data_IF_440209883468
#
_entry.id   IF_440209883468
#
_cell.length_a   1.000
_cell.length_b   1.000
_cell.length_c   1.000
_cell.angle_alpha   90.00
_cell.angle_beta   90.00
_cell.angle_gamma   90.00
#
_symmetry.space_group_name_H-M   'P 1'
#
loop_
_entity.id
_entity.type
_entity.pdbx_description
1 polymer ?
#
# COMPACT_ATOMS: atom_id res chain seq x y z
N UNK A 1 -47.08 3.76 -10.59
CA UNK A 1 -46.50 4.11 -10.20
C UNK A 1 -45.35 3.40 -9.25
N UNK A 2 -44.11 3.70 -9.92
CA UNK A 2 -42.71 2.83 -9.39
C UNK A 2 -42.00 3.33 -8.29
N UNK A 3 -42.14 3.17 -6.96
CA UNK A 3 -40.93 3.46 -5.79
C UNK A 3 -40.12 2.87 -6.06
N UNK A 4 -39.29 4.17 -6.63
CA UNK A 4 -37.78 3.73 -6.70
C UNK A 4 -37.10 3.83 -4.95
N UNK A 5 -36.03 2.74 -4.85
CA UNK A 5 -35.99 2.42 -3.44
C UNK A 5 -34.57 3.59 -3.25
N UNK A 6 -34.90 4.73 -2.39
CA UNK A 6 -34.15 5.58 -1.38
C UNK A 6 -33.23 5.10 -0.60
N UNK A 7 -32.17 3.96 -1.80
CA UNK A 7 -31.20 3.70 -0.87
C UNK A 7 -29.97 5.19 -0.29
N UNK A 8 -30.85 5.48 1.06
CA UNK A 8 -29.98 6.70 1.82
C UNK A 8 -28.80 5.93 2.66
N UNK A 9 -27.93 5.63 2.47
CA UNK A 9 -26.52 5.20 2.74
C UNK A 9 -25.87 6.14 2.26
N UNK A 10 -25.85 7.13 3.43
CA UNK A 10 -24.63 8.43 3.47
C UNK A 10 -22.73 7.19 4.00
N UNK A 11 -21.64 8.04 2.90
CA UNK A 11 -20.72 7.26 3.12
C UNK A 11 -19.82 8.19 3.98
N UNK A 12 -19.34 7.30 5.12
CA UNK A 12 -18.42 8.08 5.89
C UNK A 12 -17.15 8.43 5.78
N UNK A 13 -16.62 9.46 5.84
CA UNK A 13 -15.09 9.60 5.48
C UNK A 13 -14.05 9.05 6.34
N UNK A 14 -12.97 8.20 5.61
CA UNK A 14 -12.36 8.12 6.62
C UNK A 14 -11.05 8.77 7.63
N UNK A 15 -10.61 9.75 7.06
CA UNK A 15 -10.13 10.87 7.65
C UNK A 15 -10.90 11.32 8.95
N UNK A 16 -12.12 11.84 8.37
CA UNK A 16 -12.30 12.75 9.68
C UNK A 16 -13.79 12.41 10.08
N UNK A 17 -14.67 11.08 9.62
CA UNK A 17 -15.35 10.49 10.27
C UNK A 17 -16.85 11.26 9.84
N UNK A 18 -17.02 12.54 9.04
CA UNK A 18 -17.66 12.68 8.00
C UNK A 18 -18.76 11.81 7.17
N UNK A 19 -20.22 12.28 7.53
CA UNK A 19 -21.12 11.80 6.37
C UNK A 19 -21.58 12.46 5.21
N UNK A 20 -21.26 11.60 4.09
CA UNK A 20 -21.33 12.38 2.79
C UNK A 20 -22.39 11.57 2.23
N UNK A 21 -23.07 12.75 1.06
CA UNK A 21 -23.90 12.01 0.29
C UNK A 21 -23.44 10.51 -0.73
N UNK A 22 -24.60 10.25 -1.21
CA UNK A 22 -23.86 8.89 -2.02
C UNK A 22 -23.06 9.68 -3.39
N UNK A 23 -23.46 10.15 -4.11
CA UNK A 23 -22.77 11.20 -5.32
C UNK A 23 -21.64 11.78 -4.79
N UNK A 24 -20.98 11.90 -3.77
CA UNK A 24 -19.72 12.60 -3.28
C UNK A 24 -18.62 11.92 -3.79
N UNK A 25 -17.54 12.15 -4.24
CA UNK A 25 -16.11 11.62 -5.06
C UNK A 25 -15.17 11.89 -3.76
N UNK A 26 -14.97 13.35 -3.02
CA UNK A 26 -14.23 14.05 -2.37
C UNK A 26 -15.05 14.04 -1.38
N UNK A 27 -14.30 14.23 -0.25
CA UNK A 27 -14.78 14.87 0.70
C UNK A 27 -14.32 16.47 1.28
N UNK A 28 -15.21 17.28 1.81
CA UNK A 28 -15.08 18.91 1.26
C UNK A 28 -13.64 18.89 2.81
N UNK A 29 -13.88 18.53 3.51
CA UNK A 29 -13.10 18.78 4.80
C UNK A 29 -11.52 19.07 4.56
N UNK A 30 -11.56 17.25 4.33
CA UNK A 30 -10.47 17.12 4.21
C UNK A 30 -9.51 16.75 2.59
N UNK A 31 -10.03 16.73 1.58
CA UNK A 31 -10.14 16.50 0.38
C UNK A 31 -9.70 14.87 0.08
N UNK A 32 -10.03 14.04 0.71
CA UNK A 32 -10.16 12.41 0.79
C UNK A 32 -11.20 11.80 -0.22
N UNK A 33 -10.91 10.99 -0.92
CA UNK A 33 -11.77 10.22 -1.82
C UNK A 33 -12.92 9.53 -0.85
N UNK A 34 -14.07 9.52 -0.93
CA UNK A 34 -15.38 8.74 -0.11
C UNK A 34 -15.90 8.27 -0.96
N UNK A 35 -16.32 7.15 -0.55
CA UNK A 35 -17.01 6.00 -1.70
C UNK A 35 -16.06 4.33 -1.28
N UNK A 36 -16.71 3.35 -2.01
CA UNK A 36 -16.54 2.17 -1.65
C UNK A 36 -15.10 1.28 -2.23
N UNK A 37 -14.10 2.52 -2.88
CA UNK A 37 -12.55 2.16 -3.24
C UNK A 37 -11.85 2.16 -1.58
N UNK A 38 -12.23 2.42 -0.59
CA UNK A 38 -11.73 2.51 0.66
C UNK A 38 -11.16 1.20 1.59
N UNK A 39 -11.37 0.12 0.95
CA UNK A 39 -11.82 -1.18 1.83
C UNK A 39 -10.26 -1.84 1.86
N UNK A 40 -9.27 -1.83 1.33
CA UNK A 40 -8.34 -2.49 0.88
C UNK A 40 -7.55 -2.61 2.10
N UNK A 41 -7.23 -1.69 2.20
CA UNK A 41 -6.08 -0.89 3.57
C UNK A 41 -6.56 -1.75 5.16
N UNK A 42 -7.92 -1.09 5.51
CA UNK A 42 -8.73 -1.74 6.26
C UNK A 42 -8.68 -2.80 6.36
N UNK A 43 -9.45 -3.88 5.77
CA UNK A 43 -9.48 -4.81 5.98
C UNK A 43 -8.88 -5.67 5.74
N UNK A 44 -7.59 -5.23 5.02
CA UNK A 44 -5.56 -6.74 5.56
C UNK A 44 -5.57 -5.76 7.29
N UNK A 45 -5.70 -4.89 7.03
CA UNK A 45 -4.96 -4.76 8.64
C UNK A 45 -5.61 -5.03 9.68
N UNK A 46 -7.61 -5.50 10.04
CA UNK A 46 -8.30 -5.82 10.57
C UNK A 46 -7.74 -7.75 10.56
N UNK A 47 -7.13 -8.01 9.25
CA UNK A 47 -7.02 -9.46 9.42
C UNK A 47 -5.17 -9.70 9.77
N UNK A 48 -4.90 -8.89 10.44
CA UNK A 48 -3.38 -8.78 10.51
C UNK A 48 -3.03 -10.12 12.05
N UNK A 49 -1.78 -11.32 11.71
CA UNK A 49 -1.60 -12.02 12.26
C UNK A 49 -0.86 -11.16 13.29
N UNK A 50 -0.88 -12.11 14.94
CA UNK A 50 0.17 -11.66 15.94
C UNK A 50 2.13 -11.61 14.98
N UNK A 51 2.47 -12.87 14.58
CA UNK A 51 3.39 -13.04 13.96
C UNK A 51 4.07 -11.39 13.25
N UNK A 52 3.16 -11.18 11.95
CA UNK A 52 3.30 -10.17 11.20
C UNK A 52 3.07 -8.67 11.88
N UNK A 53 2.56 -8.59 13.04
CA UNK A 53 2.75 -7.36 13.99
C UNK A 53 4.41 -7.56 14.76
N UNK A 54 4.42 -8.62 14.92
CA UNK A 54 6.32 -8.69 15.50
C UNK A 54 7.17 -8.25 13.99
N UNK A 55 6.76 -8.92 12.79
CA UNK A 55 7.72 -8.84 11.99
C UNK A 55 8.08 -7.70 11.18
N UNK A 56 6.60 -6.84 11.62
CA UNK A 56 6.57 -4.90 11.21
C UNK A 56 7.53 -4.62 11.81
N UNK A 57 7.38 -4.70 13.45
CA UNK A 57 8.27 -4.32 14.55
C UNK A 57 9.76 -4.50 14.04
N UNK A 58 10.29 -5.61 14.11
CA UNK A 58 11.26 -6.08 13.64
C UNK A 58 11.72 -4.93 12.55
N UNK A 59 11.27 -4.83 11.05
CA UNK A 59 11.66 -4.28 10.04
C UNK A 59 11.58 -3.44 10.23
N UNK A 60 10.40 -2.70 10.83
CA UNK A 60 11.14 -1.10 11.01
C UNK A 60 12.07 -0.34 11.98
N UNK A 61 12.16 -1.20 12.82
CA UNK A 61 13.69 -1.63 13.90
C UNK A 61 14.66 -1.45 13.60
N UNK A 62 15.24 -2.31 11.86
CA UNK A 62 16.27 -2.83 11.42
C UNK A 62 16.72 -1.71 10.40
N UNK A 63 15.37 -1.13 10.09
CA UNK A 63 15.31 0.03 9.03
C UNK A 63 15.51 1.28 9.30
N UNK A 64 15.90 1.56 10.61
CA UNK A 64 15.78 2.55 11.00
C UNK A 64 17.80 2.67 11.20
N UNK A 65 18.09 3.96 10.40
CA UNK A 65 19.49 4.72 10.87
C UNK A 65 20.21 4.39 11.70
N UNK A 66 20.22 4.53 12.92
CA UNK A 66 20.15 4.14 14.20
C UNK A 66 20.88 2.96 14.38
N UNK A 67 20.12 2.31 13.97
CA UNK A 67 20.38 0.38 14.29
C UNK A 67 22.27 0.08 13.46
N UNK A 68 21.76 0.51 12.20
CA UNK A 68 23.38 0.21 11.54
C UNK A 68 24.51 1.04 12.58
N UNK A 69 24.43 1.89 13.13
CA UNK A 69 25.32 2.76 14.21
C UNK A 69 25.72 1.91 15.64
N UNK A 70 24.71 1.38 15.72
CA UNK A 70 24.80 0.28 17.23
C UNK A 70 24.69 -0.77 16.91
N UNK A 71 25.01 -1.52 15.48
CA UNK A 71 25.50 -2.83 15.16
C UNK A 71 27.07 -2.73 15.18
N UNK A 72 27.40 -1.78 14.37
CA UNK A 72 28.45 -1.56 13.64
C UNK A 72 29.92 -1.41 15.49
N UNK A 73 28.70 -0.52 16.30
CA UNK A 73 29.69 -0.32 17.56
C UNK A 73 29.83 -1.82 18.25
N UNK A 74 28.67 -2.67 18.60
CA UNK A 74 28.58 -3.94 19.22
C UNK A 74 29.73 -4.84 18.26
N UNK A 75 29.81 -4.98 16.95
CA UNK A 75 30.92 -5.84 16.31
C UNK A 75 32.55 -5.39 16.49
N UNK A 76 32.37 -3.98 16.82
CA UNK A 76 33.96 -3.19 17.41
C UNK A 76 34.09 -3.64 18.66
N UNK A 77 32.89 -3.41 19.27
CA UNK A 77 33.60 -3.74 20.72
C UNK A 77 33.90 -5.33 21.34
N UNK A 78 33.00 -6.21 19.96
CA UNK A 78 33.33 -7.76 20.15
C UNK A 78 34.94 -8.00 19.74
N UNK A 79 34.93 -7.32 18.24
CA UNK A 79 36.95 -7.46 18.01
C UNK A 79 37.66 -6.49 18.79
N UNK A 80 37.16 -5.72 19.60
CA UNK A 80 38.19 -5.13 20.34
C UNK A 80 38.52 -6.22 22.07
N UNK A 81 37.16 -6.68 22.41
CA UNK A 81 37.47 -7.31 23.65
C UNK A 81 37.88 -8.84 23.11
N UNK A 82 38.25 -9.20 22.15
CA UNK A 82 38.42 -10.76 21.72
C UNK A 82 40.02 -10.46 21.03
N UNK A 83 40.55 -9.34 20.97
CA UNK A 83 42.10 -8.90 20.15
C UNK A 83 42.91 -9.26 21.06
N UNK A 84 42.61 -9.43 22.20
CA UNK A 84 43.98 -9.60 23.57
C UNK A 84 44.15 -8.61 23.87
N UNK A 85 43.84 -6.92 23.68
CA UNK A 85 44.26 -5.92 24.32
C UNK A 85 43.50 -6.13 25.88
N UNK A 86 42.53 -6.82 26.17
CA UNK A 86 41.91 -6.91 27.46
C UNK A 86 42.58 -8.12 28.01
N UNK A 87 43.82 -8.17 28.48
CA UNK A 87 44.42 -9.06 29.58
C UNK A 87 43.61 -9.63 30.47
N UNK A 88 42.40 -8.99 30.96
CA UNK A 88 41.56 -9.86 31.88
C UNK A 88 40.30 -10.94 31.47
N UNK A 89 40.35 -11.08 29.98
CA UNK A 89 39.15 -12.31 29.54
C UNK A 89 40.24 -13.07 28.41
N UNK A 90 40.03 -14.32 28.55
CA UNK A 90 40.01 -15.32 27.77
C UNK A 90 39.92 -15.42 26.11
N UNK A 91 40.46 -15.28 25.41
CA UNK A 91 40.41 -14.96 23.87
C UNK A 91 39.38 -16.61 24.28
N UNK A 92 38.16 -16.07 23.21
CA UNK A 92 37.51 -17.32 23.16
C UNK A 92 37.08 -16.95 21.60
N UNK A 93 36.91 -16.23 20.65
CA UNK A 93 36.99 -15.93 19.52
C UNK A 93 38.22 -14.92 18.71
N UNK A 94 39.39 -16.15 18.40
CA UNK A 94 40.43 -15.65 18.65
C UNK A 94 40.48 -15.20 16.36
N UNK A 95 41.69 -13.98 16.85
CA UNK A 95 41.59 -13.92 15.20
C UNK A 95 42.58 -15.05 14.50
N UNK A 96 42.62 -14.52 13.08
CA UNK A 96 41.94 -13.70 12.23
C UNK A 96 40.70 -13.78 11.82
N UNK A 97 40.09 -15.12 11.97
CA UNK A 97 38.80 -14.87 11.40
C UNK A 97 37.78 -14.99 12.08
N UNK A 98 37.37 -14.61 13.31
CA UNK A 98 36.46 -14.42 14.28
C UNK A 98 35.44 -15.17 13.98
N UNK A 99 35.71 -16.49 13.85
CA UNK A 99 34.43 -17.71 13.49
C UNK A 99 33.07 -17.84 14.01
N UNK A 100 33.13 -17.18 15.38
CA UNK A 100 31.55 -17.17 16.11
C UNK A 100 30.85 -15.93 16.06
N UNK A 101 31.53 -14.58 15.55
CA UNK A 101 31.37 -13.59 15.40
C UNK A 101 30.60 -14.01 13.73
N UNK A 102 31.16 -14.70 13.07
CA UNK A 102 31.05 -14.58 11.71
C UNK A 102 29.59 -15.69 11.80
N UNK A 103 29.46 -16.22 12.58
CA UNK A 103 28.05 -17.81 12.82
C UNK A 103 27.20 -17.21 13.21
N UNK A 104 27.43 -15.63 14.31
CA UNK A 104 26.27 -15.11 14.89
C UNK A 104 25.65 -14.29 14.14
N UNK A 105 26.07 -13.55 12.92
CA UNK A 105 26.03 -12.31 11.92
C UNK A 105 25.45 -13.37 10.84
N UNK A 106 25.89 -14.50 10.67
CA UNK A 106 25.32 -15.32 9.59
C UNK A 106 23.49 -15.30 10.09
N UNK A 107 23.33 -16.03 11.03
CA UNK A 107 22.10 -16.30 11.80
C UNK A 107 21.24 -15.01 11.84
N UNK A 108 22.21 -14.13 12.54
CA UNK A 108 21.33 -12.76 12.34
C UNK A 108 20.77 -12.48 10.95
N UNK A 109 21.30 -12.34 9.99
CA UNK A 109 21.04 -12.01 8.17
C UNK A 109 20.01 -12.64 8.08
N UNK A 110 20.05 -14.24 8.26
CA UNK A 110 18.68 -14.90 7.76
C UNK A 110 17.54 -14.95 8.50
N UNK A 111 17.57 -13.81 9.90
CA UNK A 111 15.83 -13.73 10.70
C UNK A 111 15.46 -12.57 9.88
N UNK A 112 16.47 -11.46 9.55
CA UNK A 112 16.37 -10.43 8.76
C UNK A 112 15.94 -10.19 7.37
N UNK A 113 16.43 -11.83 6.89
CA UNK A 113 16.07 -11.51 5.48
C UNK A 113 14.35 -12.32 5.59
N UNK A 114 13.94 -13.44 6.86
CA UNK A 114 13.00 -13.72 6.82
C UNK A 114 11.50 -12.41 7.51
N UNK A 115 12.19 -11.89 8.04
CA UNK A 115 11.80 -10.54 8.34
C UNK A 115 11.42 -9.61 6.92
N UNK A 116 11.79 -9.53 6.49
CA UNK A 116 11.90 -8.31 5.13
C UNK A 116 10.83 -9.51 4.21
N UNK A 117 11.36 -10.83 3.79
CA UNK A 117 10.52 -11.71 3.10
C UNK A 117 9.07 -11.61 3.46
N UNK A 118 8.87 -11.68 4.47
CA UNK A 118 7.15 -11.39 5.32
C UNK A 118 6.74 -10.26 4.78
N UNK A 119 7.57 -9.22 5.15
CA UNK A 119 7.09 -8.07 4.61
C UNK A 119 6.81 -7.50 3.52
N UNK A 120 7.37 -7.68 2.51
CA UNK A 120 7.50 -8.23 1.03
C UNK A 120 5.97 -8.73 0.45
N UNK A 121 6.07 -10.03 1.09
CA UNK A 121 4.59 -10.88 0.68
C UNK A 121 3.38 -10.24 0.77
N UNK A 122 3.28 -9.49 2.31
CA UNK A 122 2.13 -8.76 2.77
C UNK A 122 1.84 -7.34 1.83
N UNK A 123 2.86 -6.49 1.22
CA UNK A 123 3.27 -5.57 0.44
C UNK A 123 2.78 -5.76 -0.87
N UNK A 124 3.26 -7.20 -1.40
CA UNK A 124 2.44 -7.46 -2.91
C UNK A 124 0.79 -7.91 -2.61
N UNK A 125 0.51 -8.36 -1.82
CA UNK A 125 -0.60 -8.95 -1.56
C UNK A 125 -1.31 -7.54 -1.65
N UNK A 126 -1.39 -6.70 -0.60
CA UNK A 126 -1.81 -5.29 -0.96
C UNK A 126 -1.62 -4.71 -2.35
N UNK A 127 -0.79 -4.68 -3.07
CA UNK A 127 -0.13 -4.19 -4.26
C UNK A 127 -1.47 -4.71 -5.40
N UNK A 128 -1.84 -6.32 -5.09
CA UNK A 128 -2.00 -6.90 -5.94
C UNK A 128 -3.86 -6.58 -6.22
N UNK A 129 -4.05 -6.48 -4.70
CA UNK A 129 -5.65 -5.95 -4.72
C UNK A 129 -6.07 -4.55 -5.08
N UNK A 130 -4.89 -3.54 -4.85
CA UNK A 130 -5.26 -2.26 -5.02
C UNK A 130 -4.80 -2.42 -6.89
N UNK A 131 -4.01 -2.94 -7.79
CA UNK A 131 -4.27 -3.18 -9.08
C UNK A 131 -5.51 -3.41 -9.78
N UNK A 132 -5.99 -4.57 -8.98
CA UNK A 132 -7.37 -5.21 -9.07
C UNK A 132 -8.41 -3.90 -9.09
N UNK A 133 -8.56 -2.82 -8.19
CA UNK A 133 -9.65 -2.13 -8.18
C UNK A 133 -9.15 -1.17 -8.92
N UNK A 134 -8.12 -0.57 -8.84
CA UNK A 134 -7.21 0.61 -10.31
C UNK A 134 -8.20 0.20 -11.60
N UNK A 135 -8.04 -1.57 -12.10
CA UNK A 135 -8.44 -1.76 -13.06
C UNK A 135 -9.89 -2.11 -13.32
N UNK A 136 -10.29 -2.25 -12.45
CA UNK A 136 -12.09 -2.49 -12.56
C UNK A 136 -12.43 -0.72 -13.00
N UNK A 137 -11.51 0.24 -11.69
CA UNK A 137 -12.37 1.65 -12.36
C UNK A 137 -11.94 2.29 -13.53
N UNK A 138 -10.63 1.86 -14.13
CA UNK A 138 -10.29 2.24 -15.63
C UNK A 138 -10.92 1.67 -16.75
N UNK A 139 -11.39 0.19 -16.12
CA UNK A 139 -12.64 -0.52 -17.59
C UNK A 139 -13.98 0.16 -17.20
N UNK A 140 -14.30 0.42 -15.84
CA UNK A 140 -15.77 1.46 -15.76
C UNK A 140 -15.98 2.71 -16.31
N UNK A 141 -14.48 3.30 -16.34
CA UNK A 141 -14.39 5.01 -16.43
C UNK A 141 -14.50 4.94 -18.33
N UNK A 142 -13.72 3.75 -18.76
CA UNK A 142 -13.84 3.64 -20.24
C UNK A 142 -15.31 2.97 -20.91
N UNK A 143 -16.03 2.19 -20.05
CA UNK A 143 -17.41 2.07 -20.52
C UNK A 143 -17.93 3.28 -20.49
N UNK A 144 -18.01 4.13 -19.42
CA UNK A 144 -19.25 5.34 -19.22
C UNK A 144 -18.77 6.09 -20.56
N UNK A 145 -17.33 6.79 -20.80
CA UNK A 145 -16.93 7.42 -21.98
C UNK A 145 -17.08 6.90 -23.62
N UNK A 146 -17.27 5.37 -23.73
CA UNK A 146 -17.79 4.97 -24.78
C UNK A 146 -19.20 5.19 -24.93
N UNK A 147 -20.28 4.91 -23.74
CA UNK A 147 -21.41 5.51 -23.66
C UNK A 147 -21.81 6.89 -24.07
N UNK A 148 -21.23 7.82 -23.49
CA UNK A 148 -20.88 8.76 -23.78
C UNK A 148 -20.71 9.45 -25.27
N UNK A 149 -20.28 8.81 -25.70
CA UNK A 149 -19.74 8.87 -27.20
C UNK A 149 -20.58 8.62 -28.38
N UNK A 150 -21.52 7.33 -27.59
CA UNK A 150 -22.80 6.85 -28.44
C UNK A 150 -23.83 7.62 -28.13
N UNK A 151 -23.86 8.30 -27.30
CA UNK A 151 -25.19 9.38 -26.89
C UNK A 151 -24.58 11.03 -28.22
N UNK A 152 -23.35 11.25 -27.93
CA UNK A 152 -22.87 12.15 -28.49
C UNK A 152 -23.11 12.22 -29.87
N UNK A 153 -22.58 10.93 -30.56
CA UNK A 153 -23.02 10.38 -31.94
C UNK A 153 -24.71 10.33 -32.21
N UNK A 154 -25.33 10.16 -31.82
CA UNK A 154 -26.58 9.90 -31.80
C UNK A 154 -27.31 11.66 -31.89
N UNK A 155 -26.35 12.75 -31.24
CA UNK A 155 -27.14 14.26 -30.94
C UNK A 155 -26.66 15.03 -32.40
N UNK A 156 -25.14 14.41 -32.61
CA UNK A 156 -24.60 15.16 -34.10
C UNK A 156 -25.27 14.66 -35.36
N UNK A 157 -26.07 13.30 -35.70
CA UNK A 157 -26.25 12.53 -36.47
C UNK A 157 -28.15 13.09 -36.55
N UNK A 158 -28.69 13.44 -35.04
CA UNK A 158 -29.94 14.12 -35.45
C UNK A 158 -29.85 15.56 -35.83
N UNK A 159 -28.79 16.67 -35.63
CA UNK A 159 -28.84 17.60 -36.15
C UNK A 159 -28.15 17.68 -37.45
N UNK A 160 -27.50 17.15 -37.99
CA UNK A 160 -27.32 16.77 -39.63
C UNK A 160 -28.95 16.49 -40.52
N UNK A 161 -29.61 15.76 -39.37
CA UNK A 161 -30.65 15.82 -40.53
C UNK A 161 -31.89 15.96 -40.23
N UNK A 162 -31.38 17.40 -39.21
CA UNK A 162 -32.56 18.51 -39.07
C UNK A 162 -32.03 19.83 -40.04
N UNK A 163 -30.47 19.41 -40.08
CA UNK A 163 -30.07 20.56 -41.19
C UNK A 163 -30.39 20.39 -42.99
N UNK A 164 -30.33 18.84 -42.93
CA UNK A 164 -30.69 18.31 -44.19
C UNK A 164 -32.08 18.53 -44.42
N UNK A 165 -33.17 18.66 -43.97
CA UNK A 165 -34.72 18.74 -44.15
C UNK A 165 -34.70 20.43 -43.81
N UNK A 166 -34.28 21.52 -43.47
CA UNK A 166 -34.00 22.56 -43.75
C UNK A 166 -33.38 23.07 -44.91
N UNK A 167 -32.64 22.38 -45.72
CA UNK A 167 -31.85 22.80 -46.65
C UNK A 167 -32.93 22.57 -48.03
N UNK A 168 -33.53 21.06 -47.83
CA UNK A 168 -34.49 20.86 -48.80
C UNK A 168 -36.05 21.81 -48.82
N UNK A 169 -36.05 22.38 -47.92
CA UNK A 169 -37.59 23.13 -47.72
C UNK A 169 -37.03 24.58 -48.47
N UNK A 170 -35.83 24.94 -48.35
CA UNK A 170 -35.16 26.22 -49.02
C UNK A 170 -34.88 25.89 -50.46
#
# INVERSE_FOLDING_TARGET
MTTTPTNNSAIPCPACGGLHPPESVFCPHCGKAVGGLRYVREEFEATRRRYEQFADAVTRFVSAPSYFGVHALWVAVWMVLNSGIVMAVRRFDEPPSYNLLALLLSIEAIFLTGFLLVSQTREADYERKRAELDYETAVHTNRILLDMRVRLDSIASRMERIESEMRKES
#
